data_IF_434430458107
#
_entry.id   IF_434430458107
#
_cell.length_a   1.000
_cell.length_b   1.000
_cell.length_c   1.000
_cell.angle_alpha   90.00
_cell.angle_beta   90.00
_cell.angle_gamma   90.00
#
_symmetry.space_group_name_H-M   'P 1'
#
loop_
_entity.id
_entity.type
_entity.pdbx_description
1 polymer ?
#
# COMPACT_ATOMS: atom_id res chain seq x y z
N UNK A 1 15.69 -15.76 -15.51
CA UNK A 1 15.82 -17.26 -16.11
C UNK A 1 17.30 -17.59 -14.82
N UNK A 2 16.58 -18.20 -13.72
CA UNK A 2 17.46 -19.05 -12.48
C UNK A 2 16.78 -20.05 -11.74
N UNK A 3 17.03 -21.10 -12.64
CA UNK A 3 16.31 -22.56 -12.04
C UNK A 3 16.93 -22.67 -10.82
N UNK A 4 15.72 -22.94 -9.79
CA UNK A 4 16.46 -23.57 -8.28
C UNK A 4 15.24 -24.93 -8.14
N UNK A 5 15.65 -25.85 -8.49
CA UNK A 5 15.65 -27.25 -8.65
C UNK A 5 15.73 -27.55 -7.43
N UNK A 6 14.59 -27.22 -6.23
CA UNK A 6 14.58 -28.39 -5.17
C UNK A 6 14.44 -29.49 -5.19
N UNK A 7 15.40 -30.88 -5.19
CA UNK A 7 14.80 -32.14 -5.76
C UNK A 7 14.33 -32.70 -4.14
N UNK A 8 13.40 -32.84 -4.24
CA UNK A 8 12.88 -33.66 -2.39
C UNK A 8 12.01 -34.54 -3.45
N UNK A 9 12.37 -35.58 -3.28
CA UNK A 9 11.88 -37.29 -3.46
C UNK A 9 12.06 -38.00 -2.36
N UNK A 10 10.55 -38.42 -2.17
CA UNK A 10 10.28 -39.72 -1.08
C UNK A 10 10.78 -39.73 0.39
N UNK A 11 9.65 -40.27 0.83
CA UNK A 11 9.63 -40.53 2.60
C UNK A 11 8.49 -39.73 3.13
N UNK A 12 7.08 -40.17 3.37
CA UNK A 12 6.15 -39.70 4.21
C UNK A 12 6.00 -39.24 5.59
N UNK A 13 5.10 -38.24 6.22
CA UNK A 13 5.18 -37.74 7.48
C UNK A 13 5.93 -36.90 8.23
N UNK A 14 6.93 -36.21 7.24
CA UNK A 14 8.08 -35.64 8.23
C UNK A 14 7.92 -34.27 7.66
N UNK A 15 7.39 -34.18 6.42
CA UNK A 15 7.27 -32.72 5.28
C UNK A 15 6.14 -32.13 6.45
N UNK A 16 4.89 -32.22 7.30
CA UNK A 16 3.98 -31.72 7.23
C UNK A 16 4.17 -30.61 8.35
N UNK A 17 4.91 -30.59 9.34
CA UNK A 17 5.84 -30.17 10.31
C UNK A 17 6.50 -28.47 9.92
N UNK A 18 7.58 -29.19 9.00
CA UNK A 18 8.26 -27.87 8.64
C UNK A 18 7.55 -26.99 7.63
N UNK A 19 6.40 -27.54 6.87
CA UNK A 19 5.45 -27.62 6.37
C UNK A 19 4.95 -26.13 6.88
N UNK A 20 3.71 -26.51 7.76
CA UNK A 20 3.30 -25.97 8.69
C UNK A 20 4.05 -24.47 9.59
N UNK A 21 4.76 -24.87 9.99
CA UNK A 21 5.76 -23.86 10.40
C UNK A 21 6.40 -22.64 9.27
N UNK A 22 6.91 -22.93 8.38
CA UNK A 22 7.14 -22.30 6.94
C UNK A 22 5.67 -21.19 6.82
N UNK A 23 4.48 -22.44 6.11
CA UNK A 23 3.62 -21.57 5.84
C UNK A 23 3.12 -20.88 6.93
N UNK A 24 2.99 -21.04 8.09
CA UNK A 24 2.97 -19.61 9.14
C UNK A 24 3.83 -18.35 9.48
N UNK A 25 4.97 -18.90 8.91
CA UNK A 25 6.08 -17.57 9.14
C UNK A 25 5.41 -16.95 7.54
N UNK A 26 5.06 -17.05 6.47
CA UNK A 26 4.57 -16.82 5.36
C UNK A 26 3.50 -16.04 5.29
N UNK A 27 2.78 -16.54 6.58
CA UNK A 27 1.07 -16.43 6.27
C UNK A 27 1.02 -15.24 7.61
N UNK A 28 2.39 -14.57 8.30
CA UNK A 28 2.51 -13.58 9.09
C UNK A 28 3.04 -12.58 8.53
N UNK A 29 4.19 -12.59 7.27
CA UNK A 29 4.51 -11.29 6.95
C UNK A 29 3.24 -10.80 6.13
N UNK A 30 2.15 -11.43 5.73
CA UNK A 30 1.44 -10.77 5.01
C UNK A 30 0.28 -9.83 6.18
N UNK A 31 0.38 -10.07 7.42
CA UNK A 31 -0.52 -9.20 8.13
C UNK A 31 -0.04 -7.72 8.68
N UNK A 32 1.13 -8.00 8.48
CA UNK A 32 2.31 -6.41 8.48
C UNK A 32 2.86 -6.22 7.42
N UNK A 33 2.67 -6.08 6.17
CA UNK A 33 3.33 -5.31 5.31
C UNK A 33 3.57 -4.22 5.01
N UNK A 34 4.72 -3.33 5.79
CA UNK A 34 4.87 -2.10 5.95
C UNK A 34 5.41 -1.39 4.47
N UNK A 35 4.35 -0.19 4.15
CA UNK A 35 4.64 0.42 2.86
C UNK A 35 6.41 0.43 2.40
N UNK A 36 6.64 0.06 1.24
CA UNK A 36 7.87 0.48 1.04
C UNK A 36 8.11 1.40 0.48
N UNK A 37 7.32 2.37 0.08
CA UNK A 37 7.23 3.85 -0.34
C UNK A 37 5.88 4.17 0.67
N UNK A 38 6.13 5.59 0.98
CA UNK A 38 5.35 6.26 1.82
C UNK A 38 5.12 7.81 1.43
N UNK A 39 4.31 8.24 0.77
CA UNK A 39 4.29 9.65 -0.21
C UNK A 39 3.16 10.38 0.93
N UNK A 40 4.14 11.95 1.20
CA UNK A 40 3.74 12.76 2.26
C UNK A 40 2.72 13.91 1.17
N UNK A 41 1.68 14.00 1.25
CA UNK A 41 1.10 15.63 0.92
C UNK A 41 0.58 16.61 1.88
N UNK A 42 1.29 17.80 1.88
CA UNK A 42 0.27 18.94 3.04
C UNK A 42 -0.10 19.44 1.89
N UNK A 43 -1.30 19.77 1.83
CA UNK A 43 -2.30 20.38 0.97
C UNK A 43 -3.20 22.12 1.75
N UNK A 44 -2.48 23.00 1.15
CA UNK A 44 -3.05 24.37 1.58
C UNK A 44 -3.59 25.10 0.36
N UNK A 45 -4.68 25.28 0.16
CA UNK A 45 -5.42 25.52 -0.88
C UNK A 45 -4.63 25.43 -2.12
N UNK A 46 -4.58 23.73 -2.31
CA UNK A 46 -3.69 23.22 -3.09
C UNK A 46 -4.69 22.48 -4.67
N UNK A 47 -6.11 23.20 -4.52
CA UNK A 47 -6.70 22.77 -5.62
C UNK A 47 -6.22 22.53 -6.71
N UNK A 48 -5.41 23.76 -7.46
CA UNK A 48 -4.94 23.59 -8.76
C UNK A 48 -3.94 22.46 -9.03
N UNK A 49 -3.62 22.14 -8.53
CA UNK A 49 -2.29 20.93 -7.91
C UNK A 49 -3.02 19.73 -7.22
N UNK A 50 -3.87 19.93 -6.74
CA UNK A 50 -3.90 18.38 -6.05
C UNK A 50 -4.61 17.15 -6.75
N UNK A 51 -5.45 17.29 -7.75
CA UNK A 51 -5.35 16.48 -8.99
C UNK A 51 -4.53 15.86 -9.46
N UNK A 52 -3.71 16.55 -10.01
CA UNK A 52 -2.59 16.61 -10.85
C UNK A 52 -1.29 15.61 -9.96
N UNK A 53 -1.26 16.04 -8.58
CA UNK A 53 -0.83 15.22 -7.93
C UNK A 53 -0.74 13.76 -7.57
N UNK A 54 -2.12 13.57 -7.02
CA UNK A 54 -3.10 12.49 -6.97
C UNK A 54 -2.78 11.61 -8.27
N UNK A 55 -3.57 12.12 -9.20
CA UNK A 55 -2.87 10.89 -10.42
C UNK A 55 -1.60 11.00 -10.77
N UNK A 56 -0.55 11.85 -10.57
CA UNK A 56 0.95 10.92 -11.03
C UNK A 56 1.51 10.14 -9.79
N UNK A 57 0.34 9.72 -8.30
CA UNK A 57 0.89 8.85 -7.52
C UNK A 57 0.22 7.41 -8.30
N UNK A 58 -1.34 7.60 -8.49
CA UNK A 58 -2.20 6.40 -9.32
C UNK A 58 -1.33 6.22 -10.35
N UNK A 59 -0.36 6.98 -10.70
CA UNK A 59 0.34 6.65 -12.40
C UNK A 59 1.41 5.60 -12.40
N UNK A 60 2.25 5.69 -11.06
CA UNK A 60 3.37 5.17 -10.34
C UNK A 60 3.53 3.71 -11.31
N UNK A 61 4.83 3.81 -12.43
CA UNK A 61 5.25 2.07 -12.59
C UNK A 61 6.35 1.69 -11.74
N UNK A 62 6.70 0.62 -11.89
CA UNK A 62 7.46 -0.25 -11.13
C UNK A 62 7.38 -0.54 -9.95
N UNK A 63 6.64 -0.21 -9.03
CA UNK A 63 6.24 -0.68 -7.75
C UNK A 63 4.84 -1.54 -7.63
N UNK A 64 4.26 -1.90 -6.51
CA UNK A 64 3.36 -2.68 -6.44
C UNK A 64 2.46 -1.14 -5.95
N UNK A 65 0.95 -1.72 -6.23
CA UNK A 65 0.50 -0.26 -5.69
C UNK A 65 0.38 -0.22 -4.41
N UNK A 66 0.23 -1.88 -3.72
CA UNK A 66 0.17 -2.24 -2.54
C UNK A 66 1.31 -1.96 -1.63
N UNK A 67 2.28 -1.30 -2.29
CA UNK A 67 3.82 -1.30 -1.71
C UNK A 67 3.85 0.44 -1.31
N UNK A 68 2.88 0.85 -1.96
CA UNK A 68 2.26 2.45 -1.57
C UNK A 68 1.55 3.02 -0.61
N UNK A 69 2.10 4.11 0.11
CA UNK A 69 1.06 4.58 1.14
C UNK A 69 1.15 5.62 0.46
N UNK A 70 0.12 6.82 0.59
CA UNK A 70 0.03 8.43 0.30
C UNK A 70 -0.78 8.82 1.71
N UNK A 71 -0.28 9.68 2.55
CA UNK A 71 -0.32 10.66 3.44
C UNK A 71 -0.75 11.51 3.28
N UNK A 72 -1.88 12.27 2.71
CA UNK A 72 -2.58 13.17 2.61
C UNK A 72 -3.43 14.34 3.86
N UNK A 73 -2.25 15.22 4.29
CA UNK A 73 -3.00 16.38 5.14
C UNK A 73 -3.44 17.82 4.99
N UNK A 74 -4.74 18.11 4.78
CA UNK A 74 -4.97 19.21 4.41
C UNK A 74 -4.92 20.06 5.65
N UNK A 75 -4.06 21.45 5.64
CA UNK A 75 -3.52 22.20 6.25
C UNK A 75 -4.73 23.87 6.70
N UNK A 76 -5.76 23.63 7.14
CA UNK A 76 -6.79 24.13 7.40
C UNK A 76 -6.90 25.23 5.32
N UNK A 77 -6.81 24.74 4.52
CA UNK A 77 -7.32 25.26 3.20
C UNK A 77 -9.23 25.71 3.51
N UNK A 78 -9.45 27.07 2.91
CA UNK A 78 -10.26 27.75 2.61
C UNK A 78 -10.70 27.52 1.23
N UNK A 79 -10.32 26.88 0.70
CA UNK A 79 -11.07 26.46 -1.08
C UNK A 79 -11.61 25.23 -1.08
N UNK A 80 -11.48 24.43 -2.00
CA UNK A 80 -12.37 22.86 -2.26
C UNK A 80 -11.28 21.83 -2.25
N UNK A 81 -9.90 22.32 -1.54
CA UNK A 81 -9.00 21.13 -1.68
C UNK A 81 -9.29 19.87 -1.13
N UNK A 82 -9.95 20.09 0.03
CA UNK A 82 -10.64 19.58 0.95
C UNK A 82 -11.25 18.00 0.14
N UNK A 83 -12.46 19.11 -0.41
CA UNK A 83 -13.52 18.08 -0.99
C UNK A 83 -12.68 16.99 -2.06
N UNK A 84 -11.76 17.53 -2.72
CA UNK A 84 -11.18 17.02 -3.95
C UNK A 84 -10.44 15.93 -3.54
N UNK A 85 -9.69 16.30 -1.80
CA UNK A 85 -9.27 15.23 -1.40
C UNK A 85 -10.17 14.52 -1.16
N UNK A 86 -11.03 14.37 -0.68
CA UNK A 86 -12.27 12.92 -0.44
C UNK A 86 -12.78 12.34 -1.66
N UNK A 87 -12.90 13.19 -2.82
CA UNK A 87 -13.01 12.15 -3.84
C UNK A 87 -12.37 11.55 -4.24
N UNK A 88 -10.92 11.56 -3.81
CA UNK A 88 -9.68 10.74 -4.65
C UNK A 88 -9.43 9.54 -3.48
N UNK A 89 -9.87 9.50 -2.00
CA UNK A 89 -9.69 8.52 -1.27
C UNK A 89 -10.09 7.31 -1.77
N UNK A 90 -11.20 6.71 -2.14
CA UNK A 90 -11.51 5.84 -2.63
C UNK A 90 -11.30 5.36 -3.90
N UNK A 91 -10.80 6.23 -4.80
CA UNK A 91 -9.78 5.86 -6.21
C UNK A 91 -8.85 5.14 -5.78
N UNK A 92 -7.68 5.82 -4.93
CA UNK A 92 -6.35 5.29 -4.45
C UNK A 92 -6.48 4.32 -3.55
N UNK A 93 -7.48 3.89 -2.90
CA UNK A 93 -7.92 2.61 -2.04
C UNK A 93 -8.64 1.77 -3.39
N UNK A 94 -9.20 1.71 -4.20
CA UNK A 94 -9.48 0.89 -5.20
C UNK A 94 -8.36 0.57 -5.72
N UNK A 95 -7.05 1.38 -6.02
CA UNK A 95 -6.40 0.53 -6.70
C UNK A 95 -4.93 -0.55 -5.64
N UNK A 96 -5.31 -0.30 -4.68
CA UNK A 96 -4.61 -1.06 -3.48
C UNK A 96 -3.91 -0.12 -3.07
N UNK A 97 -3.76 1.01 -3.18
CA UNK A 97 -2.63 1.95 -2.37
C UNK A 97 -3.69 2.14 -1.23
N UNK A 98 -2.73 2.22 0.04
CA UNK A 98 -2.94 2.45 1.59
C UNK A 98 -2.78 4.28 1.50
N UNK A 99 -3.93 4.68 2.02
CA UNK A 99 -4.51 5.99 2.31
C UNK A 99 -4.53 6.71 3.67
N UNK A 100 -3.83 7.36 4.09
CA UNK A 100 -4.10 8.07 5.43
C UNK A 100 -4.11 9.35 5.48
N UNK A 101 -4.85 10.11 6.51
CA UNK A 101 -5.32 11.63 6.03
C UNK A 101 -5.56 12.17 7.87
N UNK A 102 -5.16 13.32 7.62
CA UNK A 102 -5.85 13.90 8.91
C UNK A 102 -6.94 13.05 9.75
N UNK A 103 -7.37 12.99 10.70
CA UNK A 103 -8.68 12.05 11.21
C UNK A 103 -8.69 10.78 11.45
N UNK A 104 -7.67 10.18 10.77
CA UNK A 104 -8.25 8.63 10.55
C UNK A 104 -7.21 8.22 11.56
N UNK A 105 -7.78 6.96 12.37
CA UNK A 105 -7.10 6.11 13.00
C UNK A 105 -6.25 4.45 12.44
N UNK A 106 -5.24 4.47 12.28
CA UNK A 106 -4.83 3.12 12.00
C UNK A 106 -5.28 2.10 13.03
N UNK A 107 -6.41 1.72 12.71
CA UNK A 107 -6.86 0.55 13.99
C UNK A 107 -6.91 -0.65 12.69
#
# INVERSE_FOLDING_TARGET
>A
MADLRVCIASAGAISILLGACFRIVERHRRIYREPVVSVIIPAHNALPWIHQALESVLQQRGIDKSDIEVSIYNDLSSDATEAAIKDWIPKLRASGISVVTSGSSKD
#
